data_IF_451817520707
#
_entry.id   IF_451817520707
#
_cell.length_a   1.000
_cell.length_b   1.000
_cell.length_c   1.000
_cell.angle_alpha   90.00
_cell.angle_beta   90.00
_cell.angle_gamma   90.00
#
_symmetry.space_group_name_H-M   'P 1'
#
loop_
_entity.id
_entity.type
_entity.pdbx_description
1 polymer ?
#
# COMPACT_ATOMS: atom_id res chain seq x y z
N UNK A 1 -11.21 -4.81 -5.51
CA UNK A 1 -11.05 -3.31 -6.66
C UNK A 1 -10.57 -3.07 -7.11
N UNK A 2 -10.42 -3.09 -8.93
CA UNK A 2 -9.21 -2.10 -9.53
C UNK A 2 -9.54 -1.16 -9.75
N UNK A 3 -8.80 -0.27 -8.89
CA UNK A 3 -8.67 1.07 -9.16
C UNK A 3 -8.20 1.56 -10.49
N UNK A 4 -9.04 2.37 -11.43
CA UNK A 4 -8.49 3.24 -12.40
C UNK A 4 -8.01 4.75 -12.09
N UNK A 5 -6.80 4.82 -13.28
CA UNK A 5 -6.43 6.30 -13.61
C UNK A 5 -7.53 7.30 -13.38
N UNK A 6 -6.78 8.31 -13.02
CA UNK A 6 -8.00 9.53 -13.30
C UNK A 6 -7.28 10.69 -14.42
N UNK A 7 -8.33 10.94 -14.71
CA UNK A 7 -7.80 12.54 -15.32
C UNK A 7 -7.27 13.76 -14.77
N UNK A 8 -6.25 14.28 -15.45
CA UNK A 8 -5.76 15.64 -14.31
C UNK A 8 -7.23 16.34 -14.04
N UNK A 9 -8.25 16.81 -14.55
CA UNK A 9 -9.43 17.66 -14.07
C UNK A 9 -10.18 16.62 -13.18
N UNK A 10 -10.36 15.11 -13.25
CA UNK A 10 -10.93 14.45 -12.24
C UNK A 10 -10.37 14.37 -10.57
N UNK A 11 -9.19 14.23 -10.97
CA UNK A 11 -8.23 14.41 -9.93
C UNK A 11 -8.02 15.80 -9.04
N UNK A 12 -8.16 16.72 -9.64
CA UNK A 12 -8.07 17.83 -9.12
C UNK A 12 -9.31 18.45 -8.24
N UNK A 13 -10.54 17.47 -8.68
CA UNK A 13 -12.04 17.56 -8.20
C UNK A 13 -11.90 16.75 -6.81
N UNK A 14 -11.30 15.47 -7.40
CA UNK A 14 -10.79 14.77 -6.23
C UNK A 14 -9.86 14.56 -5.14
N UNK A 15 -8.92 16.04 -5.25
CA UNK A 15 -8.10 16.36 -4.19
C UNK A 15 -8.89 17.46 -3.13
N UNK A 16 -9.61 18.27 -4.04
CA UNK A 16 -10.70 19.04 -3.20
C UNK A 16 -11.93 18.23 -2.62
N UNK A 17 -12.60 17.34 -2.87
CA UNK A 17 -13.05 16.06 -1.87
C UNK A 17 -12.26 15.75 -1.05
N UNK A 18 -11.37 15.31 -1.22
CA UNK A 18 -10.59 14.67 0.14
C UNK A 18 -9.77 15.25 0.92
N UNK A 19 -10.00 16.56 0.99
CA UNK A 19 -9.39 17.71 1.87
C UNK A 19 -10.66 18.25 2.35
N UNK A 20 -11.74 18.02 2.18
CA UNK A 20 -12.97 18.03 2.75
C UNK A 20 -13.54 17.05 3.31
N UNK A 21 -13.36 15.90 2.88
CA UNK A 21 -14.10 14.70 3.59
C UNK A 21 -15.15 14.32 3.06
N UNK A 22 -16.02 15.42 2.46
CA UNK A 22 -17.21 15.43 2.11
C UNK A 22 -18.13 16.89 1.74
N UNK A 23 -18.92 17.07 0.66
CA UNK A 23 -18.59 18.41 0.24
C UNK A 23 -20.16 18.30 -1.00
N UNK A 24 -20.60 19.18 -0.66
CA UNK A 24 -21.88 19.95 -1.52
C UNK A 24 -21.53 20.29 -3.00
N UNK A 25 -22.52 20.30 -3.82
CA UNK A 25 -21.86 20.74 -5.09
C UNK A 25 -21.57 22.22 -5.30
N UNK A 26 -22.09 23.32 -4.66
CA UNK A 26 -22.17 24.39 -4.60
C UNK A 26 -20.93 24.95 -3.52
N UNK A 27 -20.50 23.87 -2.50
CA UNK A 27 -19.45 24.10 -2.13
C UNK A 27 -18.05 23.96 -2.75
N UNK A 28 -18.40 22.63 -3.78
CA UNK A 28 -17.36 22.33 -4.64
C UNK A 28 -16.95 23.75 -5.58
N UNK A 29 -17.71 23.82 -6.02
CA UNK A 29 -18.00 25.55 -6.84
C UNK A 29 -17.07 26.37 -6.53
N UNK A 30 -17.49 26.69 -4.98
CA UNK A 30 -16.52 27.45 -4.28
C UNK A 30 -15.72 27.03 -4.02
N UNK A 31 -14.94 25.88 -4.02
CA UNK A 31 -13.59 26.12 -3.83
C UNK A 31 -12.35 25.93 -4.79
N UNK A 32 -12.62 25.68 -5.92
CA UNK A 32 -12.04 26.01 -7.22
C UNK A 32 -11.15 27.77 -7.80
N UNK A 33 -10.50 27.91 -7.64
CA UNK A 33 -9.15 29.32 -7.80
C UNK A 33 -9.99 29.49 -9.51
N UNK A 34 -9.47 31.09 -9.24
CA UNK A 34 -10.20 31.69 -10.53
C UNK A 34 -9.11 30.97 -12.06
N UNK A 35 -9.61 31.07 -13.31
CA UNK A 35 -11.06 30.87 -13.73
C UNK A 35 -11.69 29.38 -13.32
N UNK A 36 -12.67 29.85 -12.91
CA UNK A 36 -13.70 28.58 -12.66
C UNK A 36 -14.07 27.72 -13.66
N UNK A 37 -13.76 26.40 -13.50
CA UNK A 37 -14.49 25.05 -14.60
C UNK A 37 -16.31 25.85 -14.85
N UNK A 38 -16.45 25.41 -16.20
CA UNK A 38 -17.85 25.54 -16.38
C UNK A 38 -18.93 24.24 -15.28
N UNK A 39 -19.80 24.71 -14.93
CA UNK A 39 -20.67 23.85 -13.30
C UNK A 39 -20.97 22.47 -14.21
N UNK A 40 -21.95 22.64 -15.74
CA UNK A 40 -21.91 21.42 -16.67
C UNK A 40 -20.90 20.37 -16.66
N UNK A 41 -19.28 21.14 -16.46
CA UNK A 41 -17.88 20.22 -16.46
C UNK A 41 -18.22 19.33 -15.21
N UNK A 42 -17.70 19.90 -13.70
CA UNK A 42 -18.05 19.50 -12.74
C UNK A 42 -18.64 19.00 -12.74
N UNK A 43 -20.03 18.41 -13.10
CA UNK A 43 -21.44 17.67 -12.87
C UNK A 43 -20.78 16.56 -13.93
N UNK A 44 -20.76 16.51 -14.97
CA UNK A 44 -19.94 15.31 -15.69
C UNK A 44 -19.02 14.96 -14.95
N UNK A 45 -17.85 15.19 -14.48
CA UNK A 45 -16.63 14.85 -13.95
C UNK A 45 -16.87 14.07 -12.62
N UNK A 46 -18.14 14.84 -12.08
CA UNK A 46 -18.43 13.94 -10.47
C UNK A 46 -19.42 12.91 -10.93
N UNK A 47 -20.24 12.78 -12.10
CA UNK A 47 -21.07 11.60 -12.32
C UNK A 47 -19.64 10.00 -12.65
N UNK A 48 -18.85 10.96 -13.56
CA UNK A 48 -17.71 9.95 -14.09
C UNK A 48 -17.48 9.11 -13.09
N UNK A 49 -16.78 10.37 -11.84
CA UNK A 49 -15.87 9.31 -10.22
C UNK A 49 -17.14 8.86 -9.60
N UNK A 50 -18.29 8.77 -9.98
CA UNK A 50 -19.03 7.97 -9.25
C UNK A 50 -19.51 6.52 -9.92
N UNK A 51 -19.31 6.87 -11.02
CA UNK A 51 -19.33 5.76 -12.45
C UNK A 51 -18.27 4.73 -12.04
N UNK A 52 -16.97 5.37 -11.77
CA UNK A 52 -15.90 4.96 -11.19
C UNK A 52 -15.31 4.52 -9.68
N UNK A 53 -16.54 4.39 -9.01
CA UNK A 53 -16.53 3.84 -8.10
C UNK A 53 -15.35 5.15 -6.73
N UNK A 54 -15.09 6.08 -7.07
CA UNK A 54 -14.07 6.99 -6.47
C UNK A 54 -15.43 7.61 -5.32
N UNK A 55 -16.17 8.33 -5.45
CA UNK A 55 -17.61 8.95 -5.23
C UNK A 55 -18.02 8.08 -4.22
N UNK A 56 -19.29 8.92 -3.54
CA UNK A 56 -20.25 7.90 -3.15
C UNK A 56 -20.95 9.35 -2.79
N UNK A 57 -22.32 9.06 -3.73
CA UNK A 57 -23.43 10.32 -3.45
C UNK A 57 -24.59 9.80 -2.30
N UNK A 58 -25.05 10.83 -1.68
CA UNK A 58 -26.51 10.73 -0.87
C UNK A 58 -27.07 11.80 -1.08
N UNK A 59 -28.22 11.73 -1.80
CA UNK A 59 -29.75 12.37 -1.96
C UNK A 59 -30.02 13.03 -0.83
N UNK A 60 -29.87 14.30 -0.44
CA UNK A 60 -30.47 15.26 0.57
C UNK A 60 -31.68 16.02 0.28
N UNK A 61 -32.81 15.62 -0.37
CA UNK A 61 -33.58 16.37 -0.46
C UNK A 61 -33.54 16.73 -1.86
N UNK A 62 -33.42 18.18 -2.29
CA UNK A 62 -32.81 18.63 -3.69
C UNK A 62 -31.33 18.70 -4.13
N UNK A 63 -30.44 18.40 -3.03
CA UNK A 63 -28.92 18.40 -3.23
C UNK A 63 -28.68 17.17 -2.93
N UNK A 64 -27.39 17.29 -3.45
CA UNK A 64 -26.36 15.80 -3.73
C UNK A 64 -25.31 16.42 -2.23
N UNK A 65 -24.97 15.37 -1.91
CA UNK A 65 -23.92 15.46 -1.08
C UNK A 65 -22.77 14.26 -1.44
N UNK A 66 -21.52 15.00 -1.80
CA UNK A 66 -20.24 13.97 -2.73
C UNK A 66 -19.48 13.45 -1.52
N UNK A 67 -18.85 12.15 -1.21
CA UNK A 67 -18.29 11.24 -0.54
C UNK A 67 -17.26 10.67 -1.14
N UNK A 68 -15.72 10.87 -0.65
CA UNK A 68 -14.96 9.67 -1.12
C UNK A 68 -15.12 8.27 -0.87
N UNK A 69 -15.30 7.87 -1.69
CA UNK A 69 -15.33 5.98 -1.50
C UNK A 69 -13.69 5.54 -1.12
N UNK A 70 -13.03 6.02 -1.97
CA UNK A 70 -11.41 5.68 -2.19
C UNK A 70 -10.76 6.81 -1.43
N UNK A 71 -9.73 6.02 -0.29
CA UNK A 71 -9.14 6.91 0.57
C UNK A 71 -7.84 7.75 -0.14
N UNK A 72 -7.13 8.90 -0.17
CA UNK A 72 -6.39 9.58 -0.68
C UNK A 72 -4.99 8.66 -0.19
N UNK A 73 -5.06 8.29 0.52
CA UNK A 73 -3.89 6.68 0.60
C UNK A 73 -3.76 6.05 -0.02
N UNK A 74 -4.94 5.20 -0.39
CA UNK A 74 -5.13 3.87 -1.21
C UNK A 74 -4.67 4.63 -2.76
N UNK A 75 -5.61 5.96 -3.37
CA UNK A 75 -4.99 6.41 -4.27
C UNK A 75 -3.96 6.64 -4.81
N UNK A 76 -3.23 7.13 -3.73
CA UNK A 76 -1.74 7.93 -3.53
C UNK A 76 -0.59 6.46 -3.98
N UNK A 77 -0.92 5.25 -3.32
CA UNK A 77 -0.37 4.28 -3.67
C UNK A 77 -0.24 3.49 -5.08
N UNK A 78 -1.46 3.24 -5.46
CA UNK A 78 -1.66 3.22 -6.53
C UNK A 78 -1.27 3.98 -7.95
N UNK A 79 -1.22 5.11 -7.55
CA UNK A 79 -1.08 6.36 -8.32
C UNK A 79 1.12 6.00 -8.54
N UNK A 80 1.67 5.81 -7.31
CA UNK A 80 3.07 6.03 -7.24
C UNK A 80 3.71 4.03 -7.81
N UNK A 81 2.38 3.29 -7.69
CA UNK A 81 2.83 1.59 -8.22
C UNK A 81 2.80 2.27 -9.67
N UNK A 82 1.69 2.77 -9.87
CA UNK A 82 2.18 2.73 -11.53
C UNK A 82 2.66 3.50 -12.33
N UNK A 83 3.64 4.27 -12.10
CA UNK A 83 4.24 5.68 -12.05
C UNK A 83 5.79 5.16 -11.67
N UNK A 84 6.32 4.20 -10.94
CA UNK A 84 6.64 3.47 -10.47
C UNK A 84 7.05 1.99 -12.10
N UNK A 85 6.15 1.43 -12.07
CA UNK A 85 6.00 0.63 -13.38
C UNK A 85 6.39 1.17 -14.56
N UNK A 86 5.69 1.90 -14.75
CA UNK A 86 6.15 2.66 -16.16
C UNK A 86 7.01 3.84 -16.69
N UNK A 87 8.07 4.45 -15.47
CA UNK A 87 8.74 5.06 -15.54
C UNK A 87 10.55 4.66 -15.44
N UNK A 88 10.35 3.79 -13.78
CA UNK A 88 11.77 3.14 -13.09
C UNK A 88 11.65 1.89 -13.07
N UNK A 89 11.05 0.95 -13.66
CA UNK A 89 11.25 -0.44 -14.15
C UNK A 89 11.04 -1.13 -12.80
N UNK A 90 10.16 -0.52 -11.85
CA UNK A 90 9.10 -1.12 -10.83
C UNK A 90 10.33 -0.99 -9.64
N UNK A 91 11.66 -0.26 -9.43
CA UNK A 91 12.50 -0.06 -9.17
C UNK A 91 12.50 1.40 -8.27
N UNK A 92 12.33 0.92 -6.80
CA UNK A 92 12.29 2.42 -6.34
C UNK A 92 13.92 3.01 -5.66
N UNK A 93 14.73 2.14 -6.28
CA UNK A 93 16.33 2.72 -6.35
C UNK A 93 16.43 2.92 -7.32
N UNK A 94 15.93 3.20 -8.17
CA UNK A 94 16.09 4.17 -9.58
C UNK A 94 14.91 5.16 -8.77
N UNK A 95 14.27 5.56 -9.03
CA UNK A 95 13.27 6.32 -8.51
C UNK A 95 14.23 7.19 -7.19
N UNK A 96 14.90 6.43 -6.35
CA UNK A 96 15.95 7.28 -5.21
C UNK A 96 16.75 7.96 -5.97
N UNK A 97 18.00 7.19 -6.96
CA UNK A 97 19.18 8.02 -7.45
C UNK A 97 17.96 9.49 -8.32
N UNK A 98 17.21 9.37 -8.85
CA UNK A 98 16.71 10.20 -9.65
C UNK A 98 16.46 11.38 -8.59
N UNK A 99 15.78 11.28 -7.44
CA UNK A 99 15.76 12.27 -6.59
C UNK A 99 16.97 12.89 -5.74
N UNK A 100 18.13 12.30 -6.09
CA UNK A 100 19.28 12.77 -5.60
C UNK A 100 20.25 13.21 -6.58
N UNK A 101 19.79 12.79 -7.82
CA UNK A 101 20.59 13.79 -9.00
C UNK A 101 19.69 14.84 -9.22
N UNK A 102 18.59 14.86 -8.85
CA UNK A 102 17.56 15.88 -9.38
C UNK A 102 17.37 17.39 -8.00
N UNK A 103 18.54 17.06 -6.86
CA UNK A 103 18.28 17.61 -5.50
C UNK A 103 17.33 17.80 -5.07
N UNK A 104 16.32 16.77 -5.12
CA UNK A 104 14.95 16.87 -4.28
C UNK A 104 15.22 16.16 -2.92
N UNK A 105 16.05 15.46 -2.45
CA UNK A 105 16.26 15.05 -1.54
C UNK A 105 18.13 15.47 -1.42
N UNK A 106 18.04 15.84 0.25
CA UNK A 106 19.98 15.99 0.31
C UNK A 106 20.18 14.44 1.11
N UNK A 107 21.68 14.71 1.27
CA UNK A 107 22.00 13.57 1.68
C UNK A 107 22.02 13.46 3.43
N UNK A 108 21.35 14.72 4.29
CA UNK A 108 21.24 15.13 5.32
C UNK A 108 19.46 14.30 6.40
N UNK A 109 18.14 14.91 4.57
CA UNK A 109 17.23 14.44 4.47
C UNK A 109 16.93 12.72 4.81
N UNK A 110 18.20 12.54 4.54
CA UNK A 110 18.48 11.03 4.11
C UNK A 110 18.59 10.58 5.37
N UNK A 111 19.48 10.81 6.04
CA UNK A 111 20.30 10.64 7.44
C UNK A 111 19.29 10.70 8.22
N UNK A 112 18.25 11.75 8.41
CA UNK A 112 17.45 12.24 8.77
C UNK A 112 15.79 11.02 9.01
N UNK A 113 15.76 10.62 7.93
CA UNK A 113 14.97 9.36 7.28
C UNK A 113 15.17 8.28 7.75
N UNK A 114 16.22 8.00 7.76
CA UNK A 114 17.41 6.33 8.38
C UNK A 114 16.54 6.27 9.51
N UNK A 115 17.63 7.38 10.31
CA UNK A 115 17.57 7.33 12.37
C UNK A 115 15.48 7.11 12.30
N UNK A 116 14.90 8.04 11.73
CA UNK A 116 13.39 8.05 12.00
C UNK A 116 12.43 6.72 11.74
N UNK A 117 13.46 5.74 10.32
CA UNK A 117 12.77 4.83 10.10
C UNK A 117 13.88 3.50 10.12
N UNK A 118 14.12 3.02 11.29
CA UNK A 118 14.93 2.14 11.49
C UNK A 118 14.50 0.87 11.93
N UNK A 119 12.77 0.79 12.08
CA UNK A 119 12.02 -0.43 12.11
C UNK A 119 11.51 -1.03 10.47
N UNK A 120 12.02 -0.38 9.47
CA UNK A 120 11.24 -1.12 8.40
C UNK A 120 12.11 -2.07 7.66
N UNK A 121 13.26 -2.88 8.05
CA UNK A 121 14.01 -3.78 7.55
C UNK A 121 13.41 -5.17 8.32
N UNK A 122 12.63 -5.54 9.14
CA UNK A 122 12.56 -7.06 10.05
C UNK A 122 11.45 -7.61 9.35
N UNK A 123 10.59 -7.40 8.09
CA UNK A 123 9.49 -8.40 7.84
C UNK A 123 10.01 -8.77 6.65
N UNK A 124 10.96 -9.95 6.74
CA UNK A 124 11.21 -10.97 5.37
C UNK A 124 11.60 -12.37 5.63
N UNK A 125 11.91 -12.57 7.34
CA UNK A 125 12.78 -14.05 7.33
C UNK A 125 11.67 -14.74 8.81
N UNK A 126 10.56 -14.54 8.88
CA UNK A 126 9.87 -15.54 10.17
C UNK A 126 8.96 -16.99 9.07
N UNK A 127 9.09 -16.85 8.23
CA UNK A 127 8.67 -18.49 7.66
C UNK A 127 9.42 -19.05 7.15
N UNK A 128 10.72 -19.19 7.06
CA UNK A 128 11.51 -19.88 6.79
C UNK A 128 12.79 -20.61 8.15
N UNK A 129 12.30 -19.78 9.03
CA UNK A 129 13.20 -20.28 10.51
C UNK A 129 11.80 -21.61 11.13
N UNK A 130 10.64 -21.03 10.93
CA UNK A 130 9.22 -22.31 11.12
C UNK A 130 9.71 -23.52 10.66
N UNK A 131 10.06 -23.61 9.51
CA UNK A 131 10.32 -24.96 8.83
C UNK A 131 12.11 -25.62 9.60
N UNK A 132 12.25 -25.06 9.52
CA UNK A 132 14.04 -25.92 10.08
C UNK A 132 13.81 -26.19 11.57
N UNK A 133 13.29 -25.00 12.47
CA UNK A 133 12.71 -25.77 13.75
C UNK A 133 12.31 -26.93 13.66
N UNK A 134 10.96 -27.14 12.99
CA UNK A 134 10.02 -28.14 12.36
C UNK A 134 10.96 -29.21 12.65
N UNK A 135 12.05 -29.42 11.31
CA UNK A 135 13.06 -30.33 10.94
C UNK A 135 13.86 -31.01 11.97
N UNK A 136 14.30 -29.95 12.96
CA UNK A 136 15.08 -30.21 13.80
C UNK A 136 14.34 -30.86 14.80
N UNK A 137 12.99 -31.11 15.24
CA UNK A 137 12.22 -31.54 16.31
C UNK A 137 12.41 -32.85 15.84
N UNK A 138 11.49 -32.98 14.57
CA UNK A 138 11.18 -34.45 13.82
C UNK A 138 12.57 -34.93 13.50
N UNK A 139 13.43 -34.43 13.37
CA UNK A 139 14.65 -34.91 13.05
C UNK A 139 15.65 -35.68 14.48
N UNK A 140 14.92 -35.01 15.39
CA UNK A 140 15.86 -35.01 16.89
C UNK A 140 15.37 -36.09 17.43
N UNK A 141 14.31 -37.02 17.16
CA UNK A 141 13.55 -38.39 18.08
C UNK A 141 14.13 -39.77 17.04
N UNK A 142 14.73 -39.48 16.07
CA UNK A 142 14.81 -40.78 15.66
C UNK A 142 16.71 -40.99 15.88
N UNK A 143 17.23 -40.51 16.89
CA UNK A 143 18.53 -40.77 17.32
C UNK A 143 18.35 -41.28 18.97
N UNK A 144 17.23 -41.39 19.75
CA UNK A 144 17.12 -41.51 21.08
C UNK A 144 16.45 -42.65 20.81
N UNK A 145 15.85 -43.87 19.90
CA UNK A 145 14.94 -45.41 19.81
C UNK A 145 16.29 -45.77 18.95
N UNK A 146 17.53 -45.90 18.40
CA UNK A 146 18.55 -46.40 18.14
C UNK A 146 19.35 -47.41 19.11
N UNK A 147 19.82 -46.07 20.51
CA UNK A 147 20.45 -46.56 21.56
C UNK A 147 19.64 -47.73 22.72
N UNK A 148 18.32 -47.75 22.37
CA UNK A 148 17.86 -49.00 23.39
C UNK A 148 17.60 -50.31 23.14
N UNK A 149 17.68 -50.15 21.47
CA UNK A 149 17.68 -52.01 21.24
C UNK A 149 19.15 -52.48 21.21
N UNK A 150 19.98 -51.55 21.17
CA UNK A 150 21.78 -52.95 21.56
C UNK A 150 21.52 -53.11 22.89
N UNK A 151 21.07 -52.56 23.86
CA UNK A 151 21.40 -52.70 24.98
C UNK A 151 20.32 -54.12 25.50
N UNK A 152 19.46 -54.68 24.72
CA UNK A 152 18.81 -55.72 25.43
C UNK A 152 19.21 -56.78 24.57
N UNK A 153 19.79 -57.16 23.25
CA UNK A 153 20.67 -57.75 22.49
C UNK A 153 21.55 -58.29 23.13
N UNK A 154 22.44 -57.59 24.46
CA UNK A 154 23.65 -58.61 24.98
C UNK A 154 23.14 -59.43 26.19
N UNK A 155 21.59 -59.07 26.86
CA UNK A 155 21.98 -59.31 27.87
C UNK A 155 21.18 -61.16 27.80
N UNK A 156 20.69 -61.35 26.28
CA UNK A 156 20.48 -62.70 26.60
C UNK A 156 21.61 -63.58 26.01
N UNK A 157 22.67 -63.55 25.74
CA UNK A 157 23.96 -64.49 25.55
C UNK A 157 24.60 -65.08 26.61
N UNK A 158 24.29 -64.52 27.89
CA UNK A 158 24.87 -65.24 29.31
C UNK A 158 23.52 -65.74 30.10
N UNK A 159 23.23 -66.94 29.08
CA UNK A 159 22.92 -68.19 30.57
C UNK A 159 23.44 -69.89 29.27
#
# INVERSE_FOLDING_TARGET
MILQSLTPSEEEIMQLIWNKGQIYFRELMDSFSEPKPHQNTVSTFLKILVEKHYLSTEKQGRIYLYRPAVEFVEYRKFVLKRFLENYFNNSGRELFNVLLDEELITSEDFENLIKSKTVFATKKQEQENHIQDFIKEITSDKKSKKKEKDKKKKKDKKK
#
